data_IF_371134249731
#
_entry.id   IF_371134249731
#
_cell.length_a   1.000
_cell.length_b   1.000
_cell.length_c   1.000
_cell.angle_alpha   90.00
_cell.angle_beta   90.00
_cell.angle_gamma   90.00
#
_symmetry.space_group_name_H-M   'P 1'
#
loop_
_entity.id
_entity.type
_entity.pdbx_description
1 polymer ?
#
# COMPACT_ATOMS: atom_id res chain seq x y z
N UNK A 1 -18.96 -11.48 -26.05
CA UNK A 1 -18.75 -10.45 -27.29
C UNK A 1 -19.58 -9.26 -26.08
N UNK A 2 -18.93 -7.96 -25.62
CA UNK A 2 -19.22 -7.17 -25.39
C UNK A 2 -19.64 -6.31 -25.77
N UNK A 3 -21.14 -5.85 -25.64
CA UNK A 3 -22.16 -5.47 -25.89
C UNK A 3 -21.74 -3.93 -25.98
N UNK A 4 -20.68 -3.08 -25.44
CA UNK A 4 -20.73 -1.68 -25.59
C UNK A 4 -21.78 -0.90 -25.00
N UNK A 5 -22.33 -1.22 -24.04
CA UNK A 5 -23.82 -0.58 -23.99
C UNK A 5 -23.67 -0.15 -22.44
N UNK A 6 -24.21 1.17 -21.85
CA UNK A 6 -24.28 0.81 -20.71
C UNK A 6 -25.22 -0.59 -20.07
N UNK A 7 -25.06 -0.90 -18.84
CA UNK A 7 -25.84 -2.12 -17.77
C UNK A 7 -26.31 -1.51 -17.14
N UNK A 8 -27.80 -1.22 -17.09
CA UNK A 8 -28.60 -0.94 -15.85
C UNK A 8 -28.93 0.56 -15.95
N UNK A 9 -29.55 1.17 -15.16
CA UNK A 9 -29.52 2.54 -15.03
C UNK A 9 -27.90 3.49 -14.42
N UNK A 10 -27.52 4.10 -14.73
CA UNK A 10 -26.61 5.02 -14.53
C UNK A 10 -26.98 5.79 -12.72
N UNK A 11 -25.85 5.05 -11.93
CA UNK A 11 -25.50 5.32 -10.37
C UNK A 11 -25.50 6.64 -10.11
N UNK A 12 -26.78 7.14 -9.66
CA UNK A 12 -26.84 8.93 -9.42
C UNK A 12 -26.72 8.66 -7.57
N UNK A 13 -26.21 9.86 -7.36
CA UNK A 13 -25.73 10.22 -5.55
C UNK A 13 -24.87 11.46 -5.69
N UNK A 14 -23.28 11.14 -6.30
CA UNK A 14 -22.53 12.09 -5.80
C UNK A 14 -23.16 13.68 -6.24
N UNK A 15 -22.82 14.78 -5.45
CA UNK A 15 -23.04 16.14 -5.48
C UNK A 15 -21.93 16.66 -6.88
N UNK A 16 -21.07 15.71 -7.09
CA UNK A 16 -19.90 16.30 -8.12
C UNK A 16 -19.28 15.34 -8.32
N UNK A 17 -17.55 15.94 -9.45
CA UNK A 17 -17.18 14.75 -10.42
C UNK A 17 -16.66 13.34 -9.22
N UNK A 18 -17.06 12.27 -9.90
CA UNK A 18 -16.66 11.03 -9.84
C UNK A 18 -15.54 10.85 -10.44
N UNK A 19 -14.34 10.59 -9.32
CA UNK A 19 -12.90 10.81 -9.48
C UNK A 19 -12.31 9.37 -9.81
N UNK A 20 -12.76 8.31 -9.21
CA UNK A 20 -12.24 7.00 -9.30
C UNK A 20 -13.35 5.77 -8.94
N UNK A 21 -13.55 4.80 -9.00
CA UNK A 21 -14.24 3.60 -9.05
C UNK A 21 -13.43 2.12 -8.45
N UNK A 22 -13.83 0.98 -8.01
CA UNK A 22 -13.00 -0.28 -7.63
C UNK A 22 -14.20 -0.91 -7.17
N UNK A 23 -14.11 -2.75 -7.72
CA UNK A 23 -15.47 -3.42 -7.68
C UNK A 23 -14.32 -3.94 -6.42
N UNK A 24 -15.87 -4.43 -5.02
CA UNK A 24 -14.78 -5.43 -4.34
C UNK A 24 -14.25 -6.74 -4.98
N UNK A 25 -13.42 -7.45 -4.20
CA UNK A 25 -12.98 -8.54 -4.77
C UNK A 25 -14.11 -9.72 -5.42
N UNK A 26 -15.82 -9.84 -4.44
CA UNK A 26 -16.81 -10.67 -4.98
C UNK A 26 -17.44 -10.34 -5.76
N UNK A 27 -17.20 -8.84 -6.31
CA UNK A 27 -17.55 -8.09 -7.62
C UNK A 27 -19.62 -8.05 -7.03
N UNK A 28 -19.85 -8.20 -5.62
CA UNK A 28 -20.98 -7.44 -5.00
C UNK A 28 -21.48 -6.31 -5.09
N UNK A 29 -20.08 -5.46 -4.61
CA UNK A 29 -20.19 -3.90 -4.20
C UNK A 29 -18.99 -3.23 -5.45
N UNK A 30 -19.52 -2.24 -6.05
CA UNK A 30 -18.73 -0.95 -6.20
C UNK A 30 -18.73 0.36 -5.14
N UNK A 31 -17.35 0.87 -5.20
CA UNK A 31 -17.11 1.76 -4.51
C UNK A 31 -17.04 3.04 -5.83
N UNK A 32 -17.65 4.23 -5.23
CA UNK A 32 -16.66 5.51 -6.07
C UNK A 32 -16.54 6.37 -5.21
N UNK A 33 -15.62 7.34 -5.60
CA UNK A 33 -15.12 8.39 -5.16
C UNK A 33 -15.27 9.33 -5.92
N UNK A 34 -15.81 10.78 -4.85
CA UNK A 34 -16.50 12.01 -5.43
C UNK A 34 -15.44 13.07 -4.79
N UNK A 35 -15.00 14.08 -5.46
CA UNK A 35 -14.84 15.45 -5.59
C UNK A 35 -15.45 16.04 -4.10
N UNK A 36 -17.33 15.83 -4.27
CA UNK A 36 -18.08 15.66 -3.20
C UNK A 36 -17.84 15.53 -1.95
N UNK A 37 -16.39 14.81 -1.37
CA UNK A 37 -15.79 14.50 -0.36
C UNK A 37 -16.42 13.26 0.44
N UNK A 38 -16.98 12.65 -0.29
CA UNK A 38 -17.40 11.13 -0.22
C UNK A 38 -16.84 10.44 -0.79
N UNK A 39 -17.00 8.82 -0.21
CA UNK A 39 -17.22 7.76 -1.07
C UNK A 39 -18.20 6.82 -0.96
N UNK A 40 -18.57 6.33 -1.75
CA UNK A 40 -20.38 5.51 -1.98
C UNK A 40 -20.33 4.42 -2.61
N UNK A 41 -21.14 3.48 -1.96
CA UNK A 41 -21.02 1.91 -1.77
C UNK A 41 -22.16 1.61 -3.09
N UNK A 42 -22.29 0.72 -3.77
CA UNK A 42 -23.51 0.79 -4.61
C UNK A 42 -23.62 -0.64 -4.71
N UNK A 43 -24.65 -1.54 -4.26
CA UNK A 43 -24.79 -3.20 -5.12
C UNK A 43 -25.52 -3.26 -6.23
N UNK A 44 -24.38 -4.08 -6.74
CA UNK A 44 -24.03 -4.03 -8.04
C UNK A 44 -24.91 -4.52 -8.95
N UNK A 45 -25.57 -5.53 -8.59
CA UNK A 45 -26.82 -6.26 -8.48
C UNK A 45 -28.11 -5.80 -8.76
N UNK A 46 -28.59 -4.42 -7.86
CA UNK A 46 -29.25 -3.76 -8.08
C UNK A 46 -29.15 -2.37 -8.52
N UNK A 47 -27.90 -2.19 -8.66
CA UNK A 47 -27.88 -0.32 -9.33
C UNK A 47 -27.95 0.30 -7.59
N UNK A 48 -28.79 -0.24 -6.33
CA UNK A 48 -29.04 0.73 -5.43
C UNK A 48 -27.83 1.14 -4.58
N UNK A 49 -27.66 2.51 -3.57
CA UNK A 49 -26.38 2.49 -3.12
C UNK A 49 -26.85 1.51 -1.71
N UNK A 50 -25.27 1.28 -1.03
CA UNK A 50 -25.01 0.14 -0.40
C UNK A 50 -25.19 1.09 1.11
N UNK A 51 -26.01 1.34 1.90
CA UNK A 51 -26.13 2.37 2.96
C UNK A 51 -25.74 4.09 2.50
N UNK A 52 -25.13 4.33 3.45
CA UNK A 52 -24.93 6.07 3.38
C UNK A 52 -23.53 6.25 2.77
N UNK A 53 -23.54 7.29 2.65
CA UNK A 53 -22.18 7.82 1.61
C UNK A 53 -21.01 8.00 2.98
N UNK A 54 -20.03 7.60 2.58
CA UNK A 54 -18.61 7.31 3.80
C UNK A 54 -18.44 8.77 3.40
N UNK A 55 -18.59 9.60 4.95
CA UNK A 55 -18.22 10.71 5.31
C UNK A 55 -17.20 11.27 5.96
N UNK A 56 -15.94 11.41 5.52
CA UNK A 56 -14.70 11.39 6.82
C UNK A 56 -13.48 12.61 6.41
N UNK A 57 -13.86 12.55 5.16
CA UNK A 57 -12.37 13.36 4.57
C UNK A 57 -13.09 14.65 4.51
N UNK A 58 -12.13 15.82 4.08
CA UNK A 58 -12.53 17.02 4.26
C UNK A 58 -11.64 17.99 2.64
N UNK A 59 -11.77 16.99 2.08
CA UNK A 59 -11.61 17.88 0.13
C UNK A 59 -11.50 16.59 -0.33
N UNK A 60 -11.76 16.63 -2.39
CA UNK A 60 -12.09 15.67 -2.89
C UNK A 60 -10.98 14.22 -2.53
N UNK A 61 -12.03 12.98 -2.89
CA UNK A 61 -11.50 11.91 -2.69
C UNK A 61 -11.62 11.77 -4.63
N UNK A 62 -10.15 11.22 -4.72
CA UNK A 62 -9.37 10.63 -5.62
C UNK A 62 -9.07 9.58 -6.18
N UNK A 63 -9.06 8.47 -5.03
CA UNK A 63 -8.58 7.07 -5.22
C UNK A 63 -9.16 6.09 -4.59
N UNK A 64 -9.31 5.19 -4.86
CA UNK A 64 -10.70 4.26 -3.97
C UNK A 64 -9.92 2.78 -4.14
N UNK A 65 -9.54 1.76 -3.33
CA UNK A 65 -9.43 0.07 -3.43
C UNK A 65 -9.74 -0.52 -2.39
N UNK A 66 -10.38 -1.44 -2.74
CA UNK A 66 -10.69 -2.75 -1.87
C UNK A 66 -9.79 -3.48 -1.53
N UNK A 67 -9.30 -3.63 -0.17
CA UNK A 67 -8.50 -5.32 0.43
C UNK A 67 -8.89 -6.37 -0.10
N UNK A 68 -8.08 -7.39 -0.44
CA UNK A 68 -8.59 -8.63 -1.25
C UNK A 68 -9.42 -9.76 -0.47
N UNK A 69 -9.59 -9.33 0.40
CA UNK A 69 -10.57 -10.03 1.21
C UNK A 69 -11.87 -9.50 1.48
N UNK A 70 -11.72 -7.95 0.81
CA UNK A 70 -13.38 -7.31 0.34
C UNK A 70 -13.87 -6.43 2.12
N UNK A 71 -13.34 -6.90 2.67
CA UNK A 71 -13.73 -6.47 4.33
C UNK A 71 -13.26 -5.11 4.52
N UNK A 72 -12.19 -4.37 4.24
CA UNK A 72 -11.42 -3.00 4.00
C UNK A 72 -11.95 -2.18 2.71
N UNK A 73 -12.09 -1.04 2.71
CA UNK A 73 -11.95 -0.06 1.73
C UNK A 73 -11.26 1.21 1.88
N UNK A 74 -9.74 1.41 1.17
CA UNK A 74 -9.20 2.21 1.32
C UNK A 74 -9.79 4.04 0.52
N UNK A 75 -9.42 4.95 1.00
CA UNK A 75 -9.67 5.66 0.28
C UNK A 75 -8.37 7.16 0.63
N UNK A 76 -8.14 7.47 -0.64
CA UNK A 76 -6.94 8.39 -0.73
C UNK A 76 -7.50 10.03 -1.26
N UNK A 77 -7.16 10.72 -0.51
CA UNK A 77 -7.65 12.67 -0.35
C UNK A 77 -7.43 13.58 -0.68
N UNK A 78 -7.37 15.00 -1.62
CA UNK A 78 -6.56 15.86 -1.56
C UNK A 78 -6.62 16.65 -0.17
N UNK A 79 -7.17 16.38 0.87
CA UNK A 79 -7.05 16.57 2.34
C UNK A 79 -5.57 15.79 3.03
N UNK A 80 -4.56 15.15 2.24
CA UNK A 80 -3.34 14.53 2.39
C UNK A 80 -3.55 13.40 3.24
N UNK A 81 -4.97 12.72 3.80
CA UNK A 81 -4.89 11.54 4.14
C UNK A 81 -5.34 10.68 3.52
N UNK A 82 -5.34 9.08 4.00
CA UNK A 82 -6.18 8.33 3.56
C UNK A 82 -6.68 7.36 4.54
N UNK A 83 -8.10 7.11 4.57
CA UNK A 83 -8.80 6.85 5.21
C UNK A 83 -9.27 5.30 4.77
N UNK A 84 -9.31 4.20 6.03
CA UNK A 84 -9.62 3.03 5.61
C UNK A 84 -11.74 2.76 6.52
N UNK A 85 -12.10 2.11 5.88
CA UNK A 85 -13.49 1.92 5.86
C UNK A 85 -14.05 0.10 6.00
N UNK A 86 -14.02 0.20 7.12
CA UNK A 86 -15.16 -1.60 7.61
C UNK A 86 -16.13 -1.20 5.94
N UNK A 87 -16.48 -2.71 5.28
CA UNK A 87 -17.14 -2.19 4.73
C UNK A 87 -18.47 -2.80 4.71
N UNK A 88 -18.49 -4.06 5.73
CA UNK A 88 -19.99 -4.25 6.64
C UNK A 88 -20.52 -3.44 7.27
N UNK A 89 -19.80 -2.03 7.88
CA UNK A 89 -20.36 -1.27 8.77
C UNK A 89 -20.55 -0.08 8.31
N UNK A 90 -20.08 0.37 6.97
CA UNK A 90 -19.80 1.69 6.54
C UNK A 90 -18.98 2.89 7.10
N UNK A 91 -18.24 2.23 8.40
CA UNK A 91 -17.78 3.00 9.46
C UNK A 91 -16.24 3.20 8.88
N UNK A 92 -15.50 4.16 9.54
CA UNK A 92 -14.76 4.36 9.61
C UNK A 92 -13.42 3.32 10.51
N UNK A 93 -12.53 2.99 9.52
CA UNK A 93 -11.80 1.38 10.68
C UNK A 93 -10.38 2.74 11.30
N UNK A 94 -11.01 3.29 12.29
CA UNK A 94 -9.86 3.94 12.84
C UNK A 94 -9.62 5.47 12.69
N UNK A 95 -8.57 6.07 12.82
CA UNK A 95 -8.45 7.61 12.68
C UNK A 95 -7.72 7.57 10.98
N UNK A 96 -7.39 8.73 10.24
CA UNK A 96 -7.29 8.47 9.45
C UNK A 96 -5.48 8.57 9.19
N UNK A 97 -4.92 7.91 8.01
CA UNK A 97 -3.41 7.74 7.82
C UNK A 97 -2.98 8.69 7.63
N UNK A 98 -1.91 9.19 8.59
CA UNK A 98 -1.49 10.51 8.30
C UNK A 98 0.08 10.55 7.77
N UNK A 99 0.72 11.37 6.97
CA UNK A 99 1.65 11.58 6.41
C UNK A 99 2.73 11.85 5.15
N UNK A 100 1.31 11.86 4.02
CA UNK A 100 1.72 12.79 2.95
C UNK A 100 1.62 13.91 3.14
N UNK A 101 2.59 15.19 3.01
CA UNK A 101 2.39 16.35 2.92
C UNK A 101 2.15 16.68 2.10
N UNK A 102 1.66 16.40 1.12
CA UNK A 102 0.36 16.99 -0.10
C UNK A 102 -0.57 15.96 -0.13
N UNK A 103 -1.56 16.36 -1.15
CA UNK A 103 -2.67 15.47 -1.81
C UNK A 103 -2.32 13.64 -2.17
N UNK A 104 -3.10 12.98 -1.86
CA UNK A 104 -3.14 11.95 -2.10
C UNK A 104 -3.42 11.29 -3.31
N UNK A 105 -2.99 10.56 -4.10
CA UNK A 105 -3.43 10.52 -5.49
C UNK A 105 -4.05 9.45 -5.78
N UNK A 106 -3.35 7.98 -5.02
CA UNK A 106 -3.75 6.60 -5.32
C UNK A 106 -3.19 6.10 -4.58
N UNK A 107 -4.13 4.75 -4.41
CA UNK A 107 -3.89 3.94 -3.21
C UNK A 107 -3.99 2.69 -3.42
N UNK A 108 -3.52 1.40 -3.71
CA UNK A 108 -3.25 -0.14 -3.60
C UNK A 108 -3.29 -0.87 -2.79
N UNK A 109 -3.97 -1.91 -1.96
CA UNK A 109 -3.67 -3.16 -1.25
C UNK A 109 -2.51 -3.59 -1.91
N UNK A 110 -1.15 -4.76 -1.37
CA UNK A 110 -0.85 -5.52 -1.97
C UNK A 110 -1.63 -7.05 -2.12
N UNK A 111 -1.12 -7.74 -2.55
CA UNK A 111 -2.34 -8.94 -3.40
C UNK A 111 -2.62 -10.11 -2.11
N UNK A 112 -2.11 -9.86 -0.83
CA UNK A 112 -1.98 -10.36 0.51
C UNK A 112 -3.37 -9.85 1.25
N UNK A 113 -3.08 -8.43 1.45
CA UNK A 113 -3.93 -7.38 2.38
C UNK A 113 -2.93 -7.15 3.54
N UNK A 114 -1.73 -7.40 3.23
CA UNK A 114 -0.84 -7.08 4.62
C UNK A 114 -0.68 -5.27 4.26
N UNK A 115 0.09 -5.72 3.50
CA UNK A 115 0.33 -4.37 2.76
C UNK A 115 -0.41 -3.01 2.31
N UNK A 116 -0.55 -1.46 2.82
CA UNK A 116 -1.45 -0.28 1.64
C UNK A 116 0.42 0.16 1.29
N UNK A 117 -0.22 0.79 0.01
CA UNK A 117 0.39 1.68 -0.89
C UNK A 117 -0.17 2.90 -1.13
N UNK A 118 0.26 4.18 -0.49
CA UNK A 118 0.02 5.05 -1.33
C UNK A 118 0.79 6.28 -1.77
N UNK A 119 0.01 7.08 -2.70
CA UNK A 119 0.98 8.30 -3.56
C UNK A 119 0.24 9.47 -3.77
N UNK A 120 1.15 10.45 -3.84
CA UNK A 120 0.76 11.42 -3.40
C UNK A 120 1.94 13.06 -4.05
N UNK A 121 1.36 13.93 -4.01
CA UNK A 121 2.15 15.21 -4.57
C UNK A 121 3.13 15.54 -4.08
N UNK A 122 3.60 15.15 -3.02
CA UNK A 122 5.07 15.40 -2.17
C UNK A 122 5.94 14.49 -2.82
N UNK A 123 5.51 13.98 -4.19
CA UNK A 123 6.56 13.00 -4.80
C UNK A 123 7.34 11.91 -4.29
N UNK A 124 6.10 11.29 -3.09
CA UNK A 124 6.73 10.21 -2.13
C UNK A 124 5.71 9.25 -2.06
N UNK A 125 5.85 7.78 -2.49
CA UNK A 125 5.18 6.31 -2.18
C UNK A 125 5.42 6.32 -1.10
N UNK A 126 4.30 5.81 0.24
CA UNK A 126 4.33 5.30 1.21
C UNK A 126 3.62 4.25 1.52
N UNK A 127 4.16 3.42 2.30
CA UNK A 127 3.33 1.47 2.59
C UNK A 127 2.88 1.98 3.80
N UNK A 128 2.11 0.88 4.29
CA UNK A 128 1.43 1.10 5.89
C UNK A 128 1.46 -0.21 5.59
N UNK A 129 1.39 -1.17 7.02
CA UNK A 129 1.39 -2.01 7.48
C UNK A 129 -0.71 -1.90 7.85
N UNK A 130 -1.41 -3.09 6.98
CA UNK A 130 -2.72 -2.52 7.19
C UNK A 130 -3.45 -2.75 8.50
N UNK A 131 -2.81 -4.08 9.12
CA UNK A 131 -3.16 -4.48 10.72
C UNK A 131 -3.09 -3.34 11.76
N UNK A 132 -1.18 -3.03 11.51
CA UNK A 132 -1.09 -1.67 13.02
C UNK A 132 -1.83 -0.78 12.41
N UNK A 133 -1.82 -0.40 11.07
CA UNK A 133 -1.94 1.04 10.95
C UNK A 133 -1.37 2.00 10.62
N UNK A 134 0.42 1.33 11.03
CA UNK A 134 1.32 1.91 10.87
C UNK A 134 1.86 2.03 9.44
N UNK A 135 3.20 3.40 9.45
CA UNK A 135 4.02 3.27 8.19
C UNK A 135 5.10 2.33 8.94
N UNK A 136 4.81 1.66 7.16
CA UNK A 136 6.09 -0.09 7.06
C UNK A 136 7.61 0.20 6.00
N UNK A 137 8.21 0.97 7.19
CA UNK A 137 9.42 1.45 6.92
C UNK A 137 9.14 3.19 6.90
N UNK A 138 10.74 4.00 5.99
CA UNK A 138 10.46 5.10 5.03
C UNK A 138 9.91 5.35 3.88
N UNK A 139 9.27 6.21 3.81
CA UNK A 139 8.83 6.72 2.46
C UNK A 139 9.80 6.41 1.34
N UNK A 140 9.20 5.77 0.31
CA UNK A 140 9.82 4.92 -0.90
C UNK A 140 10.42 6.71 -2.00
N UNK A 141 11.62 7.09 -1.71
CA UNK A 141 11.73 8.45 -2.65
C UNK A 141 12.81 8.04 -3.81
N UNK A 142 12.74 8.88 -4.80
CA UNK A 142 12.60 8.38 -6.41
C UNK A 142 12.15 9.41 -7.75
N UNK A 143 10.94 9.60 -7.02
CA UNK A 143 10.18 10.65 -8.05
C UNK A 143 10.48 12.42 -7.76
N UNK A 144 10.26 12.88 -9.05
CA UNK A 144 11.00 14.11 -9.11
C UNK A 144 9.56 15.07 -9.68
N UNK A 145 8.41 14.51 -8.86
CA UNK A 145 6.95 15.39 -9.29
C UNK A 145 5.66 14.35 -8.30
N UNK A 146 4.89 14.75 -8.35
CA UNK A 146 3.83 13.87 -8.05
C UNK A 146 3.15 12.69 -8.07
N UNK A 147 2.77 11.86 -7.83
CA UNK A 147 3.05 10.64 -7.78
C UNK A 147 1.34 10.10 -8.05
N UNK A 148 1.31 9.63 -9.03
CA UNK A 148 -0.41 9.68 -9.19
C UNK A 148 -1.01 8.37 -9.61
N UNK A 149 -0.03 7.42 -9.86
CA UNK A 149 -0.54 6.13 -9.95
C UNK A 149 0.25 4.85 -9.16
N UNK A 150 0.13 4.04 -8.61
CA UNK A 150 0.35 2.85 -7.58
C UNK A 150 -0.41 1.49 -8.23
N UNK A 151 0.47 0.50 -8.20
CA UNK A 151 0.15 -0.82 -8.72
C UNK A 151 0.71 -1.97 -8.07
N UNK A 152 0.20 -2.84 -7.44
CA UNK A 152 1.88 -3.87 -6.36
C UNK A 152 1.55 -4.87 -8.27
N UNK A 153 2.48 -5.95 -7.72
CA UNK A 153 2.53 -6.47 -8.94
C UNK A 153 1.78 -8.24 -8.15
N UNK A 154 1.66 -8.78 -8.89
CA UNK A 154 0.17 -10.19 -8.62
C UNK A 154 1.03 -10.95 -7.59
N UNK A 155 1.76 -10.93 -7.40
CA UNK A 155 3.08 -11.94 -6.32
C UNK A 155 3.51 -10.83 -5.31
N UNK A 156 3.03 -9.68 -5.02
CA UNK A 156 3.44 -8.79 -4.39
C UNK A 156 4.78 -8.30 -4.22
N UNK A 157 5.71 -8.83 -4.63
CA UNK A 157 7.36 -8.66 -4.58
C UNK A 157 7.50 -7.03 -5.50
N UNK A 158 6.59 -6.62 -6.29
CA UNK A 158 7.07 -5.59 -6.93
C UNK A 158 6.03 -4.58 -6.63
N UNK A 159 6.08 -3.14 -6.72
CA UNK A 159 5.07 -2.04 -6.93
C UNK A 159 5.38 -1.16 -8.09
N UNK A 160 4.93 -0.67 -8.76
CA UNK A 160 4.92 -0.31 -9.77
C UNK A 160 4.52 1.48 -9.34
N UNK A 161 5.21 2.64 -9.85
CA UNK A 161 4.43 3.73 -9.80
C UNK A 161 4.72 4.62 -11.00
N UNK A 162 3.50 5.61 -11.42
CA UNK A 162 4.11 6.92 -12.54
C UNK A 162 3.77 7.88 -11.86
N UNK A 163 4.61 9.00 -12.16
CA UNK A 163 4.54 10.36 -11.83
C UNK A 163 4.48 11.23 -12.80
N UNK A 164 4.36 12.23 -12.03
CA UNK A 164 4.45 13.80 -13.07
C UNK A 164 5.87 14.14 -13.79
N UNK A 165 6.48 13.77 -13.22
CA UNK A 165 7.86 13.41 -13.57
C UNK A 165 8.42 12.56 -14.62
N UNK A 166 6.68 11.94 -15.99
CA UNK A 166 7.27 11.38 -16.55
C UNK A 166 7.43 10.18 -16.90
N UNK A 167 8.01 9.75 -15.44
CA UNK A 167 8.33 8.15 -15.45
C UNK A 167 7.59 7.34 -14.90
N UNK A 168 7.58 5.57 -14.99
CA UNK A 168 6.83 4.96 -14.14
C UNK A 168 8.48 4.17 -13.79
N UNK A 169 8.29 3.98 -12.44
CA UNK A 169 9.49 3.62 -11.45
C UNK A 169 8.84 1.99 -10.62
N UNK A 170 9.86 1.05 -10.59
CA UNK A 170 9.39 -0.50 -10.14
C UNK A 170 10.31 -0.45 -8.50
N UNK A 171 9.47 -0.89 -7.38
CA UNK A 171 10.16 -0.79 -6.34
C UNK A 171 10.26 -2.09 -5.47
N UNK A 172 11.49 -2.65 -5.45
CA UNK A 172 11.68 -4.68 -5.23
C UNK A 172 11.36 -4.46 -3.79
N UNK A 173 10.28 -5.13 -3.41
CA UNK A 173 9.36 -5.42 -1.63
C UNK A 173 9.76 -6.36 -1.38
N UNK A 174 11.23 -6.96 -1.57
CA UNK A 174 11.11 -8.15 -1.06
C UNK A 174 12.41 -7.96 -0.16
N UNK A 175 12.04 -9.20 1.44
CA UNK A 175 12.83 -9.21 1.97
C UNK A 175 14.00 -9.00 2.15
N UNK A 176 14.82 -10.34 1.11
CA UNK A 176 15.69 -10.57 0.63
C UNK A 176 16.74 -9.16 0.01
N UNK A 177 15.86 -8.03 -0.76
CA UNK A 177 16.00 -6.83 -1.46
C UNK A 177 16.56 -5.72 -0.31
N UNK A 178 15.89 -5.42 0.68
CA UNK A 178 16.07 -4.56 1.61
C UNK A 178 17.05 -5.14 2.80
N UNK A 179 17.49 -6.25 2.94
CA UNK A 179 18.56 -6.97 3.72
C UNK A 179 19.74 -6.81 3.20
N UNK A 180 19.71 -6.78 1.51
CA UNK A 180 20.68 -6.40 0.85
C UNK A 180 21.45 -4.95 0.83
N UNK A 181 20.27 -3.96 0.81
CA UNK A 181 20.31 -2.78 0.85
C UNK A 181 21.02 -2.07 2.46
N UNK A 182 20.43 -2.91 3.63
CA UNK A 182 20.72 -2.78 4.99
C UNK A 182 22.64 -2.85 4.85
N UNK A 183 22.79 -4.48 4.28
CA UNK A 183 24.19 -5.25 4.43
C UNK A 183 24.90 -3.95 3.70
N UNK A 184 24.94 -3.33 2.54
CA UNK A 184 25.45 -2.07 2.03
C UNK A 184 25.88 -1.14 2.88
N UNK A 185 24.58 -0.49 3.46
CA UNK A 185 25.06 0.77 4.66
C UNK A 185 26.05 0.06 5.74
N UNK A 186 25.63 -0.44 6.68
CA UNK A 186 26.29 -1.69 7.79
C UNK A 186 27.55 -1.68 7.68
N UNK A 187 27.66 -2.19 5.91
CA UNK A 187 29.37 -2.96 5.66
C UNK A 187 30.01 -3.93 6.66
N UNK A 188 29.03 -4.44 7.80
CA UNK A 188 29.86 -5.85 8.09
C UNK A 188 28.90 -6.86 8.58
N UNK A 189 28.61 -7.97 8.42
CA UNK A 189 28.21 -8.43 9.44
C UNK A 189 28.10 -8.65 11.51
N UNK A 190 27.27 -9.18 11.86
CA UNK A 190 27.68 -9.02 13.64
C UNK A 190 28.84 -9.67 14.33
N UNK A 191 29.38 -9.34 14.83
CA UNK A 191 30.51 -10.13 15.63
C UNK A 191 29.94 -11.16 16.60
N UNK A 192 30.59 -12.26 16.80
CA UNK A 192 30.40 -13.76 17.38
C UNK A 192 29.54 -12.79 18.35
N UNK A 193 30.39 -12.16 19.35
CA UNK A 193 29.63 -11.64 20.85
C UNK A 193 28.41 -10.82 20.72
N UNK A 194 27.97 -10.22 19.43
CA UNK A 194 27.00 -9.62 18.99
C UNK A 194 25.49 -10.27 19.03
N UNK A 195 26.24 -11.31 18.23
CA UNK A 195 25.23 -12.69 17.80
C UNK A 195 25.47 -13.15 19.32
N UNK A 196 25.67 -13.97 20.08
CA UNK A 196 25.27 -14.47 21.32
C UNK A 196 24.52 -13.41 22.33
N UNK A 197 24.66 -12.17 21.93
CA UNK A 197 23.57 -10.94 22.77
C UNK A 197 22.21 -11.14 22.23
N UNK A 198 22.14 -11.07 20.74
CA UNK A 198 20.70 -10.48 19.97
C UNK A 198 20.31 -11.84 19.40
N UNK A 199 20.64 -13.21 19.27
CA UNK A 199 20.26 -14.55 18.85
C UNK A 199 20.65 -15.35 19.29
N UNK A 200 20.71 -15.63 21.37
CA UNK A 200 21.04 -16.69 22.04
C UNK A 200 20.87 -18.10 22.07
N UNK A 201 21.80 -18.74 21.55
CA UNK A 201 21.47 -20.03 21.46
C UNK A 201 21.30 -20.77 20.08
N UNK A 202 21.51 -19.65 18.97
CA UNK A 202 20.98 -19.75 17.68
C UNK A 202 22.83 -19.95 17.26
N UNK A 203 23.11 -21.14 16.01
CA UNK A 203 24.42 -21.14 15.39
C UNK A 203 24.11 -19.79 14.64
N UNK A 204 25.58 -19.70 14.48
CA UNK A 204 26.09 -17.96 13.84
C UNK A 204 25.96 -18.67 12.03
N UNK A 205 24.98 -17.26 11.57
CA UNK A 205 24.92 -16.95 10.47
C UNK A 205 24.89 -15.81 9.81
N UNK A 206 25.96 -16.35 8.56
CA UNK A 206 26.47 -14.26 8.04
C UNK A 206 24.97 -13.94 7.46
N UNK A 207 24.65 -12.93 8.31
CA UNK A 207 23.16 -12.12 7.58
C UNK A 207 23.42 -11.49 6.09
N UNK A 208 24.37 -10.77 6.45
CA UNK A 208 25.37 -10.45 5.03
C UNK A 208 25.78 -11.18 3.91
N UNK A 209 25.04 -11.97 3.16
CA UNK A 209 25.94 -13.18 2.30
C UNK A 209 26.97 -12.76 1.90
N UNK A 210 27.07 -11.88 1.37
CA UNK A 210 28.22 -10.98 0.38
C UNK A 210 29.11 -10.65 1.26
N UNK A 211 29.38 -10.41 2.62
CA UNK A 211 30.36 -9.93 3.39
C UNK A 211 31.49 -11.22 4.10
N UNK A 212 32.46 -11.17 4.28
CA UNK A 212 32.40 -12.07 5.75
C UNK A 212 32.41 -12.04 6.84
N UNK A 213 32.58 -13.21 7.39
CA UNK A 213 32.19 -13.31 8.80
C UNK A 213 32.09 -12.09 9.83
N UNK A 214 31.50 -11.23 10.18
CA UNK A 214 32.21 -10.57 11.57
C UNK A 214 33.28 -11.36 12.40
N UNK A 215 33.50 -10.31 13.32
CA UNK A 215 34.66 -10.43 14.05
C UNK A 215 34.54 -11.46 15.32
N UNK A 216 35.59 -12.56 15.62
CA UNK A 216 35.20 -14.10 16.14
C UNK A 216 34.42 -15.08 15.75
N UNK A 217 33.69 -14.73 14.54
CA UNK A 217 32.70 -15.36 14.32
C UNK A 217 33.52 -16.43 13.01
N UNK A 218 32.84 -18.16 13.12
CA UNK A 218 33.37 -19.22 12.12
C UNK A 218 33.56 -18.52 10.63
N UNK A 219 34.84 -18.57 9.79
CA UNK A 219 34.73 -18.06 8.64
C UNK A 219 34.22 -18.60 7.94
N UNK A 220 33.66 -20.00 7.97
CA UNK A 220 33.14 -20.61 6.80
C UNK A 220 32.00 -20.90 7.52
N UNK A 221 31.04 -19.80 8.21
CA UNK A 221 29.69 -19.94 8.64
C UNK A 221 28.63 -19.30 7.69
N UNK A 222 27.57 -20.30 7.52
CA UNK A 222 26.81 -20.25 6.59
C UNK A 222 26.36 -18.83 6.10
N UNK A 223 25.58 -18.46 5.02
CA UNK A 223 24.91 -17.93 5.02
C UNK A 223 23.72 -17.73 5.19
N UNK A 224 22.94 -16.97 5.57
CA UNK A 224 21.63 -16.90 5.97
C UNK A 224 20.56 -16.73 4.21
N UNK A 225 19.91 -17.39 4.71
CA UNK A 225 19.01 -17.44 3.17
C UNK A 225 17.59 -17.33 3.87
N UNK A 226 17.46 -15.92 2.99
CA UNK A 226 16.22 -15.03 3.48
C UNK A 226 15.22 -15.58 3.02
N UNK A 227 14.03 -16.24 2.96
CA UNK A 227 12.77 -16.28 2.79
C UNK A 227 12.31 -15.56 2.19
N UNK A 228 11.77 -15.25 0.75
CA UNK A 228 10.92 -14.11 0.14
C UNK A 228 9.53 -14.69 0.29
#
# INVERSE_FOLDING_TARGET
>A
VATGQPQGAPLEGHADWVRAVAFSPDGALLASAGVDTTVRLWDVATGQPHGAPLAGHTDAVMAVAFSPDGTLLASASLDSTVQLWDTASGRPDGSPLEGHSGAVNGVAFSPDGALLATVGDDSTVQLWDTASRLPDGSALEGHTGGVNGVAFAPDGALLATAGNDQRAQLWDLRFSSWMDAGCRVVNRNLSQAEWDQFAPGLPYERTCPDLPSGEGAPADAPAAVYAD
#
